data_IF_377484402636
#
_entry.id   IF_377484402636
#
_cell.length_a   1.000
_cell.length_b   1.000
_cell.length_c   1.000
_cell.angle_alpha   90.00
_cell.angle_beta   90.00
_cell.angle_gamma   90.00
#
_symmetry.space_group_name_H-M   'P 1'
#
loop_
_entity.id
_entity.type
_entity.pdbx_description
1 polymer ?
#
# COMPACT_ATOMS: atom_id res chain seq x y z
N UNK A 1 19.55 10.26 -19.37
CA UNK A 1 18.66 9.20 -19.87
C UNK A 1 19.00 7.41 -19.36
N UNK A 2 18.13 7.30 -18.32
CA UNK A 2 18.57 5.83 -18.13
C UNK A 2 17.09 5.34 -18.30
N UNK A 3 17.00 3.90 -19.18
CA UNK A 3 15.57 2.80 -19.34
C UNK A 3 15.98 2.29 -18.07
N UNK A 4 14.83 2.56 -17.19
CA UNK A 4 14.42 1.35 -16.31
C UNK A 4 14.30 0.19 -17.55
N UNK A 5 14.86 -0.43 -16.78
CA UNK A 5 14.55 -2.18 -17.43
C UNK A 5 13.31 -2.79 -16.94
N UNK A 6 12.09 -2.14 -17.36
CA UNK A 6 10.93 -3.18 -17.28
C UNK A 6 11.10 -4.47 -17.35
N UNK A 7 10.92 -5.07 -16.08
CA UNK A 7 10.93 -6.62 -15.99
C UNK A 7 9.32 -6.83 -15.58
N UNK A 8 8.70 -7.46 -16.46
CA UNK A 8 7.09 -7.98 -16.19
C UNK A 8 7.06 -8.48 -15.22
N UNK A 9 6.53 -8.13 -13.84
CA UNK A 9 6.05 -8.47 -12.96
C UNK A 9 5.11 -9.57 -13.75
N UNK A 10 5.44 -10.74 -13.53
CA UNK A 10 4.26 -12.24 -13.94
C UNK A 10 4.04 -12.69 -12.61
N UNK A 11 3.63 -11.41 -11.80
CA UNK A 11 2.56 -11.38 -10.08
C UNK A 11 1.01 -11.72 -11.02
N UNK A 12 0.28 -13.29 -10.81
CA UNK A 12 -0.85 -13.44 -10.83
C UNK A 12 -1.41 -13.04 -10.10
N UNK A 13 -2.05 -11.16 -10.40
CA UNK A 13 -3.08 -10.63 -10.07
C UNK A 13 -4.54 -11.30 -9.83
N UNK A 14 -4.51 -11.94 -11.31
CA UNK A 14 -5.85 -13.05 -11.31
C UNK A 14 -5.90 -13.92 -10.40
N UNK A 15 -4.72 -14.78 -9.22
CA UNK A 15 -4.94 -15.21 -8.03
C UNK A 15 -6.06 -14.35 -7.31
N UNK A 16 -5.88 -12.98 -7.09
CA UNK A 16 -6.42 -12.16 -6.17
C UNK A 16 -7.88 -11.56 -6.35
N UNK A 17 -7.80 -11.39 -7.71
CA UNK A 17 -9.31 -11.58 -8.73
C UNK A 17 -10.03 -13.09 -7.88
N UNK A 18 -9.48 -14.48 -8.08
CA UNK A 18 -10.06 -15.77 -8.11
C UNK A 18 -10.61 -15.42 -6.11
N UNK A 19 -9.72 -15.02 -5.59
CA UNK A 19 -9.70 -15.04 -4.24
C UNK A 19 -11.16 -14.18 -4.02
N UNK A 20 -11.14 -12.85 -4.06
CA UNK A 20 -12.26 -11.50 -3.95
C UNK A 20 -13.73 -12.49 -4.95
N UNK A 21 -13.74 -13.52 -5.92
CA UNK A 21 -14.66 -13.93 -5.95
C UNK A 21 -15.09 -14.91 -5.10
N UNK A 22 -14.43 -15.47 -4.52
CA UNK A 22 -14.80 -16.30 -3.78
C UNK A 22 -15.59 -15.96 -2.48
N UNK A 23 -14.87 -14.57 -1.39
CA UNK A 23 -14.96 -14.10 -0.61
C UNK A 23 -16.52 -13.18 -0.97
N UNK A 24 -17.32 -12.50 -1.91
CA UNK A 24 -18.04 -12.29 -2.42
C UNK A 24 -19.09 -13.52 -2.73
N UNK A 25 -18.95 -15.17 -3.50
CA UNK A 25 -19.61 -15.96 -3.56
C UNK A 25 -20.08 -16.31 -2.52
N UNK A 26 -19.22 -16.20 -1.09
CA UNK A 26 -19.61 -16.68 0.93
C UNK A 26 -20.56 -15.39 1.18
N UNK A 27 -21.24 -14.25 0.83
CA UNK A 27 -21.70 -13.44 1.12
C UNK A 27 -23.49 -14.01 0.57
N UNK A 28 -24.43 -13.16 1.45
CA UNK A 28 -25.61 -13.37 0.78
C UNK A 28 -26.52 -12.69 -0.36
N UNK A 29 -26.74 -13.39 -1.38
CA UNK A 29 -27.09 -12.24 -3.05
C UNK A 29 -27.88 -11.84 -2.26
N UNK A 30 -27.39 -10.55 -2.74
CA UNK A 30 -28.20 -9.51 -2.54
C UNK A 30 -28.16 -7.95 -3.84
N UNK A 31 -29.33 -7.44 -3.87
CA UNK A 31 -28.92 -6.21 -4.89
C UNK A 31 -27.75 -5.55 -5.09
N UNK A 32 -27.26 -4.95 -3.91
CA UNK A 32 -25.83 -4.40 -3.98
C UNK A 32 -24.72 -5.11 -4.55
N UNK A 33 -24.62 -6.46 -3.75
CA UNK A 33 -24.05 -7.83 -4.49
C UNK A 33 -23.51 -8.02 -6.54
N UNK A 34 -25.01 -7.55 -6.36
CA UNK A 34 -24.96 -7.74 -7.79
C UNK A 34 -24.49 -6.79 -9.02
N UNK A 35 -24.95 -5.34 -7.77
CA UNK A 35 -24.57 -4.35 -8.77
C UNK A 35 -22.73 -3.95 -8.32
N UNK A 36 -22.33 -4.38 -7.49
CA UNK A 36 -20.80 -4.32 -7.14
C UNK A 36 -20.21 -5.32 -8.38
N UNK A 37 -20.66 -6.81 -8.56
CA UNK A 37 -20.31 -7.56 -9.96
C UNK A 37 -20.42 -6.86 -11.06
N UNK A 38 -21.30 -6.44 -11.25
CA UNK A 38 -21.40 -5.65 -12.75
C UNK A 38 -19.95 -4.03 -12.87
N UNK A 39 -19.77 -3.62 -11.98
CA UNK A 39 -19.28 -2.45 -11.79
C UNK A 39 -18.04 -3.06 -12.01
N UNK A 40 -17.51 -4.17 -10.93
CA UNK A 40 -16.40 -5.00 -11.37
C UNK A 40 -16.34 -5.20 -12.51
N UNK A 41 -16.93 -6.03 -13.57
CA UNK A 41 -17.10 -6.00 -15.17
C UNK A 41 -16.51 -5.38 -15.74
N UNK A 42 -16.96 -4.21 -15.70
CA UNK A 42 -16.58 -3.10 -15.99
C UNK A 42 -15.57 -1.77 -16.29
N UNK A 43 -15.24 -1.47 -15.04
CA UNK A 43 -13.84 -1.17 -14.53
C UNK A 43 -12.74 -1.98 -13.76
N UNK A 44 -11.73 -2.10 -13.90
CA UNK A 44 -10.77 -3.07 -13.61
C UNK A 44 -10.38 -2.59 -12.00
N UNK A 45 -10.01 -0.94 -12.20
CA UNK A 45 -9.34 -0.39 -10.99
C UNK A 45 -10.66 -0.58 -9.44
N UNK A 46 -11.78 -1.16 -9.86
CA UNK A 46 -12.94 -1.38 -9.00
C UNK A 46 -12.25 -2.33 -8.36
N UNK A 47 -12.02 -3.69 -9.09
CA UNK A 47 -11.81 -5.19 -8.75
C UNK A 47 -10.24 -5.09 -7.86
N UNK A 48 -9.34 -4.09 -8.48
CA UNK A 48 -8.34 -4.22 -7.54
C UNK A 48 -8.45 -3.26 -6.04
N UNK A 49 -9.31 -1.92 -6.55
CA UNK A 49 -9.95 -1.66 -4.59
C UNK A 49 -10.54 -2.53 -3.80
N UNK A 50 -11.33 -3.34 -4.60
CA UNK A 50 -12.15 -4.35 -3.80
C UNK A 50 -10.99 -5.51 -3.04
N UNK A 51 -10.01 -5.67 -3.89
CA UNK A 51 -8.90 -6.47 -3.64
C UNK A 51 -8.38 -6.51 -2.50
N UNK A 52 -7.80 -5.11 -2.25
CA UNK A 52 -6.99 -4.08 -0.79
C UNK A 52 -7.88 -4.43 0.40
N UNK A 53 -9.21 -4.11 0.36
CA UNK A 53 -10.10 -4.10 1.24
C UNK A 53 -10.67 -5.32 1.68
N UNK A 54 -10.60 -6.63 0.72
CA UNK A 54 -11.29 -7.90 1.46
C UNK A 54 -10.20 -8.85 1.07
N UNK A 55 -9.61 -8.77 0.46
CA UNK A 55 -8.36 -10.08 -0.05
C UNK A 55 -7.84 -10.06 1.13
N UNK A 56 -7.24 -10.94 2.31
CA UNK A 56 -6.16 -10.71 3.33
C UNK A 56 -5.02 -11.11 2.98
N UNK A 57 -4.22 -9.81 2.68
CA UNK A 57 -2.70 -9.64 2.55
C UNK A 57 -2.48 -9.44 4.05
N UNK A 58 -1.64 -9.85 4.40
CA UNK A 58 -0.57 -9.65 5.38
C UNK A 58 0.79 -9.74 5.43
N UNK A 59 1.86 -9.46 4.87
CA UNK A 59 2.78 -9.14 5.00
C UNK A 59 3.43 -7.82 4.23
N UNK A 60 4.15 -6.71 4.17
CA UNK A 60 4.84 -6.42 3.20
C UNK A 60 4.60 -6.21 1.96
N UNK A 61 5.39 -7.52 2.13
CA UNK A 61 6.01 -7.99 0.22
C UNK A 61 4.74 -8.27 -0.53
N UNK A 62 4.18 -8.86 0.27
CA UNK A 62 2.51 -9.56 -0.66
C UNK A 62 1.78 -7.94 -0.59
N UNK A 63 1.41 -7.18 -0.11
CA UNK A 63 0.79 -5.80 -0.54
C UNK A 63 1.86 -5.45 -1.30
N UNK A 64 3.06 -4.47 -1.47
CA UNK A 64 4.16 -4.39 -2.33
C UNK A 64 4.16 -4.71 -3.64
N UNK A 65 4.18 -6.05 -4.03
CA UNK A 65 4.45 -6.94 -5.15
C UNK A 65 3.27 -6.55 -5.62
N UNK A 66 1.51 -6.74 -4.91
CA UNK A 66 0.72 -6.18 -5.73
C UNK A 66 0.57 -4.76 -6.22
N UNK A 67 1.23 -3.70 -5.28
CA UNK A 67 1.01 -2.46 -5.86
C UNK A 67 1.94 -2.04 -6.90
N UNK A 68 2.70 -2.97 -6.80
CA UNK A 68 4.02 -2.48 -8.20
C UNK A 68 3.26 -3.37 -9.41
N UNK A 69 2.86 -4.52 -9.18
CA UNK A 69 2.00 -4.89 -10.20
C UNK A 69 0.81 -4.11 -10.88
N UNK A 70 -0.08 -3.31 -9.93
CA UNK A 70 -0.80 -2.89 -10.84
C UNK A 70 -0.42 -1.26 -10.95
N UNK A 71 0.53 -0.77 -10.61
CA UNK A 71 1.26 0.78 -10.85
C UNK A 71 1.92 0.48 -12.53
N UNK A 72 2.71 -0.82 -12.95
CA UNK A 72 3.26 -0.98 -13.44
C UNK A 72 2.19 -1.28 -15.09
N UNK A 73 1.05 -2.20 -14.35
CA UNK A 73 -0.18 -2.03 -15.22
C UNK A 73 -0.61 -0.88 -15.85
N UNK A 74 -0.85 0.22 -15.35
CA UNK A 74 -1.50 1.77 -15.21
C UNK A 74 -0.31 2.50 -16.08
N UNK A 75 0.34 2.10 -15.63
CA UNK A 75 1.85 2.48 -17.21
C UNK A 75 1.87 2.58 -18.56
N UNK A 76 1.06 0.76 -18.81
CA UNK A 76 0.92 0.59 -19.80
C UNK A 76 1.94 -0.07 -21.01
N UNK A 77 3.37 -0.14 -20.01
CA UNK A 77 4.66 -0.28 -21.01
C UNK A 77 5.34 1.24 -20.82
N UNK A 78 4.87 2.08 -20.06
CA UNK A 78 5.39 3.28 -20.50
C UNK A 78 6.06 3.77 -19.16
N UNK A 79 7.44 4.56 -19.58
CA UNK A 79 7.96 4.64 -17.96
C UNK A 79 7.14 5.41 -17.15
N UNK A 80 6.29 6.07 -17.74
CA UNK A 80 5.65 7.80 -16.50
C UNK A 80 4.29 7.32 -16.48
N UNK A 81 3.82 7.04 -15.53
CA UNK A 81 2.75 7.16 -15.17
C UNK A 81 1.38 8.18 -14.77
N UNK A 82 0.34 8.14 -15.95
CA UNK A 82 -0.38 9.00 -15.81
C UNK A 82 -1.35 9.68 -14.81
N UNK A 83 -1.75 10.93 -14.38
CA UNK A 83 -2.54 11.21 -13.56
C UNK A 83 -3.94 10.47 -13.28
N UNK A 84 -4.76 10.06 -14.59
CA UNK A 84 -5.28 8.99 -14.22
C UNK A 84 -5.37 7.51 -13.36
N UNK A 85 -3.56 7.26 -13.70
CA UNK A 85 -3.06 5.99 -12.99
C UNK A 85 -2.76 6.25 -11.81
N UNK A 86 -2.21 7.78 -11.45
CA UNK A 86 -2.33 8.13 -9.74
C UNK A 86 -3.54 8.09 -9.47
N UNK A 87 -4.75 8.72 -9.90
CA UNK A 87 -5.63 8.87 -8.79
C UNK A 87 -6.80 7.14 -8.90
N UNK A 88 -6.02 5.85 -9.81
CA UNK A 88 -6.83 4.86 -9.62
C UNK A 88 -5.74 4.15 -8.33
N UNK A 89 -4.27 4.08 -7.76
CA UNK A 89 -3.38 3.84 -7.55
C UNK A 89 -3.67 4.37 -6.01
N UNK A 90 -4.29 6.12 -5.87
CA UNK A 90 -4.52 6.45 -4.40
C UNK A 90 -6.30 5.83 -4.16
N UNK A 91 -6.75 5.03 -5.02
CA UNK A 91 -7.95 4.78 -4.45
C UNK A 91 -7.66 3.77 -3.56
N UNK A 92 -6.77 2.54 -4.69
CA UNK A 92 -6.22 1.28 -3.74
C UNK A 92 -5.58 1.21 -2.70
N UNK A 93 -4.82 2.54 -2.24
CA UNK A 93 -4.16 2.74 -1.28
C UNK A 93 -4.78 3.32 0.41
N UNK A 94 -5.97 4.08 -0.87
CA UNK A 94 -6.99 4.67 0.14
C UNK A 94 -7.79 3.37 1.05
N UNK A 95 -8.40 2.37 0.10
CA UNK A 95 -8.59 1.31 0.46
C UNK A 95 -7.20 0.40 1.86
N UNK A 96 -6.40 0.27 1.33
CA UNK A 96 -5.29 -0.42 1.95
C UNK A 96 -5.36 0.42 4.04
N UNK A 97 -5.05 1.60 3.40
CA UNK A 97 -5.39 2.53 4.92
C UNK A 97 -6.34 2.42 5.72
N UNK A 98 -7.17 2.57 5.06
CA UNK A 98 -9.03 2.26 4.94
C UNK A 98 -9.00 1.04 6.46
N UNK A 99 -8.71 -0.18 5.45
CA UNK A 99 -8.01 -1.77 6.35
C UNK A 99 -7.45 -1.57 7.83
N UNK A 100 -6.15 -0.92 6.97
CA UNK A 100 -5.17 -0.56 8.24
C UNK A 100 -6.01 -0.24 9.61
N UNK A 101 -6.86 0.89 9.46
CA UNK A 101 -7.48 1.66 10.54
C UNK A 101 -8.38 0.30 11.34
N UNK A 102 -8.98 -0.23 10.51
CA UNK A 102 -10.21 -1.45 11.06
C UNK A 102 -9.01 -2.36 11.83
N UNK A 103 -7.96 -2.39 11.44
CA UNK A 103 -6.69 -3.97 11.71
C UNK A 103 -6.51 -3.00 13.15
N UNK A 104 -6.00 -1.71 12.92
CA UNK A 104 -5.79 -1.12 14.64
C UNK A 104 -6.74 -1.12 15.66
N UNK A 105 -7.93 -1.28 15.46
CA UNK A 105 -9.33 -1.22 16.19
C UNK A 105 -9.80 -1.87 16.81
N UNK A 106 -8.67 -3.01 16.19
CA UNK A 106 -8.77 -4.85 16.66
C UNK A 106 -7.87 -5.00 17.39
N UNK A 107 -6.47 -4.07 17.21
CA UNK A 107 -5.39 -4.63 18.17
C UNK A 107 -4.00 -4.83 17.34
N UNK A 108 -4.46 -5.44 15.85
CA UNK A 108 -3.60 -5.76 15.26
C UNK A 108 -2.73 -4.84 14.06
N UNK A 109 -1.83 -3.69 14.95
CA UNK A 109 -0.96 -2.50 14.77
C UNK A 109 0.33 -3.16 13.60
N UNK A 110 0.69 -4.27 14.24
CA UNK A 110 1.84 -4.93 13.18
C UNK A 110 1.35 -4.93 11.64
N UNK A 111 0.37 -5.75 11.32
CA UNK A 111 0.08 -5.96 9.73
C UNK A 111 -0.90 -4.58 9.73
N UNK A 112 -1.44 -3.55 10.10
CA UNK A 112 -1.78 -1.96 10.02
C UNK A 112 -0.31 -1.41 9.70
N UNK A 113 0.83 -1.70 10.43
CA UNK A 113 2.08 -1.12 9.70
C UNK A 113 2.63 -1.54 8.71
N UNK A 114 2.68 -3.14 8.09
CA UNK A 114 3.02 -4.02 7.14
C UNK A 114 2.11 -3.39 5.88
N UNK A 115 0.95 -2.87 6.28
CA UNK A 115 0.49 -2.34 4.82
C UNK A 115 0.76 -0.84 4.53
N UNK A 116 1.05 -0.37 5.43
CA UNK A 116 1.69 1.30 4.85
C UNK A 116 3.06 1.49 4.60
N UNK A 117 4.06 0.67 5.48
CA UNK A 117 5.45 0.04 4.62
C UNK A 117 5.34 -0.27 3.58
N UNK A 118 4.52 -0.90 2.94
CA UNK A 118 3.99 -1.65 1.53
C UNK A 118 3.52 -0.11 0.76
N UNK A 119 2.72 0.39 1.00
CA UNK A 119 2.49 1.56 0.28
C UNK A 119 3.94 2.64 -0.22
N UNK A 120 4.57 2.53 0.75
CA UNK A 120 5.69 3.82 0.93
C UNK A 120 6.62 2.88 -0.23
N UNK A 121 7.18 1.78 0.46
CA UNK A 121 7.75 1.03 -0.67
C UNK A 121 7.30 0.86 -2.02
N UNK A 122 6.45 0.98 -2.41
CA UNK A 122 5.75 1.11 -4.17
C UNK A 122 5.68 2.27 -4.58
N UNK A 123 5.27 3.00 -3.67
CA UNK A 123 5.17 5.07 -4.41
C UNK A 123 6.26 5.65 -4.31
N UNK A 124 7.31 5.47 -3.30
CA UNK A 124 8.21 6.26 -2.63
C UNK A 124 9.18 6.67 -4.23
N UNK A 125 9.51 5.37 -5.03
CA UNK A 125 10.54 4.75 -6.21
C UNK A 125 9.85 5.68 -7.83
N UNK A 126 8.75 5.38 -7.68
CA UNK A 126 7.61 5.58 -8.17
C UNK A 126 7.79 7.46 -8.18
N UNK A 127 8.10 8.23 -7.78
CA UNK A 127 7.87 9.98 -7.42
C UNK A 127 8.54 10.05 -8.72
N UNK A 128 9.62 9.81 -9.03
CA UNK A 128 10.86 10.22 -10.19
C UNK A 128 9.97 9.82 -11.93
N UNK A 129 8.67 8.87 -11.91
CA UNK A 129 8.28 8.20 -13.24
C UNK A 129 6.47 8.86 -12.98
N UNK A 130 6.59 10.34 -12.61
CA UNK A 130 4.99 10.97 -12.24
C UNK A 130 4.91 11.66 -13.48
N UNK A 131 3.60 12.03 -13.40
CA UNK A 131 3.24 13.13 -14.43
C UNK A 131 3.27 14.14 -13.91
N UNK A 132 3.80 15.30 -14.46
CA UNK A 132 4.24 17.05 -13.77
C UNK A 132 4.97 17.06 -12.35
N UNK A 133 3.94 16.87 -10.93
CA UNK A 133 4.95 17.41 -10.58
C UNK A 133 4.36 15.65 -9.11
N UNK A 134 3.14 14.71 -9.44
CA UNK A 134 2.77 13.78 -9.08
C UNK A 134 2.02 13.62 -7.40
N UNK A 135 2.03 14.76 -7.55
CA UNK A 135 1.17 15.77 -6.15
C UNK A 135 0.13 14.62 -5.81
N UNK A 136 -0.19 13.37 -6.40
CA UNK A 136 -1.36 12.26 -5.81
C UNK A 136 -0.98 11.35 -5.78
N UNK A 137 0.20 10.56 -5.90
CA UNK A 137 1.95 9.93 -5.08
C UNK A 137 2.07 10.73 -3.61
N UNK A 138 2.63 11.92 -3.69
CA UNK A 138 3.03 12.97 -2.72
C UNK A 138 2.17 12.91 -1.65
N UNK A 139 0.59 13.17 -1.90
CA UNK A 139 0.07 13.10 -0.81
C UNK A 139 0.02 11.86 -0.43
N UNK A 140 -0.24 10.33 -1.05
CA UNK A 140 -0.76 9.38 -0.67
C UNK A 140 0.38 8.88 0.30
N UNK A 141 1.83 9.00 0.29
CA UNK A 141 2.96 9.77 1.09
C UNK A 141 3.11 9.88 2.22
N UNK A 142 2.42 11.27 2.14
CA UNK A 142 2.12 11.85 3.37
C UNK A 142 1.21 11.51 4.26
N UNK A 143 -0.33 11.13 3.78
CA UNK A 143 -1.29 10.52 4.41
C UNK A 143 -0.84 8.94 5.19
N UNK A 144 0.30 8.21 4.23
CA UNK A 144 0.82 7.31 4.90
C UNK A 144 1.66 6.93 5.98
N UNK A 145 2.48 8.08 5.95
CA UNK A 145 3.35 8.72 7.40
C UNK A 145 2.56 9.03 8.24
N UNK A 146 1.62 9.51 7.59
CA UNK A 146 0.33 10.12 8.90
C UNK A 146 -0.04 9.45 9.71
N UNK A 147 -0.57 8.03 8.96
CA UNK A 147 -1.54 6.94 9.68
C UNK A 147 0.00 5.78 10.53
N UNK A 148 1.37 5.69 10.21
CA UNK A 148 1.91 5.45 10.91
C UNK A 148 2.03 5.98 11.84
N UNK A 149 2.28 7.18 11.88
CA UNK A 149 2.32 8.65 12.98
C UNK A 149 1.15 7.73 14.26
N UNK A 150 0.24 7.67 13.56
CA UNK A 150 -1.28 7.25 14.42
C UNK A 150 -1.20 6.08 15.05
N UNK A 151 0.02 4.99 14.76
CA UNK A 151 0.62 4.09 15.24
C UNK A 151 1.31 4.26 16.50
N UNK A 152 2.18 4.93 16.30
CA UNK A 152 3.42 5.26 17.44
C UNK A 152 2.74 6.21 18.04
N UNK A 153 1.30 6.53 18.40
CA UNK A 153 0.75 7.04 19.61
C UNK A 153 -0.08 6.19 20.47
N UNK A 154 -0.80 5.13 19.90
CA UNK A 154 -0.91 4.43 20.69
C UNK A 154 -0.42 3.40 21.84
N UNK A 155 -1.19 2.78 22.46
CA UNK A 155 -0.65 2.37 23.49
C UNK A 155 -0.76 0.89 23.08
N UNK A 156 1.06 0.68 22.83
CA UNK A 156 1.18 -1.14 22.18
C UNK A 156 2.61 -1.42 23.61
N UNK A 157 2.58 -2.61 23.41
CA UNK A 157 3.41 -3.24 24.59
C UNK A 157 4.84 -2.41 23.41
N UNK A 158 5.81 -2.73 23.99
CA UNK A 158 7.30 -2.96 24.01
C UNK A 158 7.94 -3.61 22.78
N UNK A 159 7.54 -4.71 23.12
CA UNK A 159 7.95 -5.70 21.91
C UNK A 159 7.06 -5.39 20.77
N UNK A 160 5.90 -4.34 20.58
CA UNK A 160 5.22 -4.03 19.35
C UNK A 160 6.38 -3.09 18.84
N UNK A 161 6.48 -2.30 19.59
CA UNK A 161 7.24 -1.07 18.71
C UNK A 161 8.83 -1.37 18.66
N UNK A 162 9.18 -2.18 19.26
CA UNK A 162 10.87 -3.00 19.00
C UNK A 162 10.74 -3.40 17.38
N UNK A 163 9.51 -4.43 17.51
CA UNK A 163 9.01 -5.14 16.03
C UNK A 163 9.05 -4.29 14.98
N UNK A 164 8.44 -3.04 15.32
CA UNK A 164 7.91 -1.61 14.42
C UNK A 164 9.29 -1.09 14.12
N UNK A 165 9.58 -0.58 14.99
CA UNK A 165 10.95 0.03 14.74
C UNK A 165 12.44 -0.34 13.94
N UNK A 166 12.36 -2.04 14.12
CA UNK A 166 13.27 -2.76 13.66
C UNK A 166 12.81 -3.19 11.97
N UNK A 167 11.45 -3.19 11.61
CA UNK A 167 11.23 -3.71 10.32
C UNK A 167 11.42 -2.12 9.51
N UNK A 168 10.44 -0.96 10.16
CA UNK A 168 10.63 0.45 9.50
C UNK A 168 12.32 0.47 9.47
N UNK A 169 13.21 0.13 10.20
CA UNK A 169 14.58 0.41 10.28
C UNK A 169 15.10 -0.40 8.25
N UNK A 170 14.58 -1.57 8.82
CA UNK A 170 14.70 -2.66 7.49
C UNK A 170 14.33 -1.92 6.50
N UNK A 171 13.12 -1.51 6.31
CA UNK A 171 12.67 -0.91 5.12
C UNK A 171 13.28 0.43 4.46
N UNK A 172 13.50 0.82 5.32
CA UNK A 172 14.27 2.28 4.91
C UNK A 172 15.57 2.29 4.28
N UNK A 173 16.20 1.15 5.24
CA UNK A 173 17.93 0.73 4.42
C UNK A 173 17.73 -0.19 3.32
N UNK A 174 16.62 -0.95 2.90
CA UNK A 174 16.24 -1.75 1.54
C UNK A 174 15.91 -0.71 0.55
N UNK A 175 15.47 0.47 0.42
CA UNK A 175 15.23 1.35 -0.60
C UNK A 175 16.79 2.18 -0.66
N UNK A 176 17.33 2.06 -1.93
CA UNK A 176 17.88 2.80 -2.59
C UNK A 176 18.29 4.41 -2.48
N UNK A 177 19.38 4.70 -2.15
CA UNK A 177 19.73 6.58 -1.83
C UNK A 177 18.98 7.32 -2.93
N UNK A 178 18.98 6.95 -4.19
CA UNK A 178 18.19 7.39 -5.22
C UNK A 178 17.23 7.60 -5.35
N UNK A 179 16.43 6.63 -4.79
CA UNK A 179 15.04 6.39 -4.80
C UNK A 179 14.31 6.61 -3.57
N UNK A 180 15.06 7.37 -2.85
CA UNK A 180 14.51 7.75 -1.41
C UNK A 180 14.32 9.23 -1.28
N UNK A 181 13.26 10.05 -0.84
CA UNK A 181 12.81 11.44 -1.17
C UNK A 181 12.47 11.59 0.31
N UNK A 182 11.75 10.72 1.18
CA UNK A 182 11.28 11.23 2.55
C UNK A 182 11.83 10.50 3.63
N UNK A 183 13.08 10.83 3.75
CA UNK A 183 14.77 10.15 4.91
C UNK A 183 14.03 10.66 6.15
N UNK A 184 13.74 11.96 6.42
CA UNK A 184 13.15 12.69 7.69
C UNK A 184 12.14 11.80 7.66
N UNK A 185 10.97 11.64 7.47
CA UNK A 185 9.81 10.90 7.92
C UNK A 185 10.33 9.75 8.14
N UNK A 186 11.16 8.86 7.58
CA UNK A 186 11.90 7.56 7.76
C UNK A 186 12.15 7.64 9.17
N UNK A 187 13.26 8.38 9.39
CA UNK A 187 13.31 9.10 10.59
C UNK A 187 12.77 9.40 12.32
N UNK A 188 11.88 10.20 11.31
CA UNK A 188 11.17 10.71 12.69
C UNK A 188 10.46 9.44 12.87
N UNK A 189 9.48 8.59 11.70
CA UNK A 189 8.83 7.06 12.63
C UNK A 189 9.87 6.03 13.29
N UNK A 190 11.00 6.07 12.80
CA UNK A 190 12.02 4.93 13.58
C UNK A 190 12.13 5.50 14.87
N UNK A 191 12.31 7.00 15.14
CA UNK A 191 12.79 7.61 16.12
C UNK A 191 11.39 7.60 17.80
N UNK A 192 10.15 7.68 16.14
CA UNK A 192 9.05 7.96 17.17
C UNK A 192 8.73 6.27 17.97
N UNK A 193 8.56 5.02 17.21
CA UNK A 193 8.55 3.79 17.30
C UNK A 193 9.95 3.44 18.64
N UNK A 194 11.41 3.58 18.32
CA UNK A 194 12.31 3.56 19.37
C UNK A 194 12.13 4.13 20.71
N UNK A 195 11.83 5.04 20.49
CA UNK A 195 11.48 6.03 21.72
C UNK A 195 10.05 5.34 22.57
N UNK A 196 9.42 4.85 21.57
CA UNK A 196 8.05 4.17 22.59
C UNK A 196 8.51 2.56 23.14
N UNK A 197 9.88 2.14 22.70
CA UNK A 197 9.89 0.63 23.44
C UNK A 197 10.63 0.79 24.56
N UNK A 198 11.13 1.97 25.12
CA UNK A 198 12.51 2.18 26.35
C UNK A 198 11.20 3.13 27.29
N UNK A 199 10.14 2.75 27.45
CA UNK A 199 8.87 3.04 28.62
C UNK A 199 8.19 2.06 28.67
#
# INVERSE_FOLDING_TARGET
MRYSRYVPSLFPLENYTTQLKKIMDEQPASLAQKTLEQLIQRERSISYEMIARFVPMETTAEMLTFLQAFIAEEKNGEDIITEDGENAVEKITMAFLERGKELINIGNCIIAAEIAFAIILAIEPELCLVYDEGWTYQMIIIDTFGFLNQIGNQQLSDNVFDSLSKTASQHFNSIPEEDRYYDDKWEEIISTFRNRSIH
#
